data_IF_818876850628
#
_entry.id   IF_818876850628
#
_cell.length_a   1.000
_cell.length_b   1.000
_cell.length_c   1.000
_cell.angle_alpha   90.00
_cell.angle_beta   90.00
_cell.angle_gamma   90.00
#
_symmetry.space_group_name_H-M   'P 1'
#
loop_
_entity.id
_entity.type
_entity.pdbx_description
1 polymer ?
#
# COMPACT_ATOMS: atom_id res chain seq x y z
N UNK A 1 3.72 -10.46 6.84
CA UNK A 1 3.83 -9.36 6.86
C UNK A 1 5.19 -8.78 7.54
N UNK A 2 5.87 -9.49 8.76
CA UNK A 2 6.70 -9.30 9.00
C UNK A 2 8.47 -9.13 8.26
N UNK A 3 7.76 -9.60 7.03
CA UNK A 3 9.38 -9.45 5.84
C UNK A 3 8.96 -7.92 5.37
N UNK A 4 7.97 -7.54 4.89
CA UNK A 4 8.18 -5.86 4.65
C UNK A 4 8.63 -4.81 5.89
N UNK A 5 8.16 -4.95 7.02
CA UNK A 5 8.83 -4.45 7.93
C UNK A 5 10.20 -4.49 8.08
N UNK A 6 10.53 -5.54 8.02
CA UNK A 6 12.31 -5.97 7.93
C UNK A 6 13.00 -5.35 6.66
N UNK A 7 12.17 -5.76 5.53
CA UNK A 7 12.57 -4.41 4.19
C UNK A 7 12.49 -2.84 4.23
N UNK A 8 11.77 -2.44 5.11
CA UNK A 8 11.92 -0.97 5.26
C UNK A 8 12.65 -0.43 6.14
N UNK A 9 13.18 -1.69 7.33
CA UNK A 9 14.27 -1.30 8.58
C UNK A 9 15.38 -1.25 7.39
N UNK A 10 15.81 -2.03 6.82
CA UNK A 10 17.04 -2.60 6.15
C UNK A 10 17.15 -1.42 4.93
N UNK A 11 16.14 -0.85 4.10
CA UNK A 11 16.38 0.40 3.23
C UNK A 11 16.33 1.44 4.19
N UNK A 12 15.71 1.81 5.46
CA UNK A 12 15.71 2.93 5.92
C UNK A 12 16.96 2.96 7.11
N UNK A 13 17.72 1.62 7.20
CA UNK A 13 19.76 1.94 7.76
C UNK A 13 20.56 2.62 7.22
N UNK A 14 20.42 2.73 6.07
CA UNK A 14 21.84 3.66 5.42
C UNK A 14 21.41 5.37 5.32
N UNK A 15 20.06 5.30 6.02
CA UNK A 15 19.97 6.84 6.13
C UNK A 15 20.16 7.06 7.78
N UNK A 16 19.85 6.13 8.32
CA UNK A 16 19.95 6.76 9.58
C UNK A 16 21.10 7.02 10.13
N UNK A 17 21.46 7.53 10.83
CA UNK A 17 22.70 7.76 11.94
C UNK A 17 23.41 6.45 13.14
N UNK A 18 24.43 6.12 12.73
CA UNK A 18 24.59 4.92 13.56
C UNK A 18 24.79 5.16 14.96
N UNK A 19 24.17 6.75 15.38
CA UNK A 19 23.64 6.72 17.24
C UNK A 19 22.52 6.17 17.02
N UNK A 20 21.81 5.91 16.18
CA UNK A 20 20.24 5.72 16.56
C UNK A 20 20.09 4.14 16.36
N UNK A 21 19.70 3.42 17.34
CA UNK A 21 19.27 2.13 17.19
C UNK A 21 17.94 1.80 16.56
N UNK A 22 17.64 0.88 15.89
CA UNK A 22 16.68 0.05 15.61
C UNK A 22 15.84 -0.85 16.29
N UNK A 23 14.82 -0.99 16.04
CA UNK A 23 13.74 -2.25 16.60
C UNK A 23 12.50 -2.49 15.67
N UNK A 24 12.29 -3.68 16.15
CA UNK A 24 11.57 -4.59 15.34
C UNK A 24 10.44 -4.39 16.30
N UNK A 25 8.84 -3.99 16.19
CA UNK A 25 7.55 -4.31 16.64
C UNK A 25 6.35 -5.06 16.18
N UNK A 26 6.66 -6.69 15.69
CA UNK A 26 5.71 -7.54 15.43
C UNK A 26 5.38 -7.99 15.94
N UNK A 27 4.56 -9.58 15.35
CA UNK A 27 4.27 -10.68 16.38
C UNK A 27 5.35 -11.29 16.06
N UNK A 28 5.92 -11.42 17.78
CA UNK A 28 6.97 -11.99 18.31
C UNK A 28 8.36 -11.35 18.30
N UNK A 29 8.55 -9.81 17.43
CA UNK A 29 9.65 -9.41 18.53
C UNK A 29 9.01 -8.10 18.88
N UNK A 30 9.44 -7.58 20.12
CA UNK A 30 9.54 -6.62 20.50
C UNK A 30 10.93 -5.31 21.14
N UNK A 31 10.62 -3.58 21.16
CA UNK A 31 11.55 -3.52 21.13
C UNK A 31 11.83 -3.75 23.40
N UNK A 32 13.29 -3.96 23.05
CA UNK A 32 13.53 -3.58 24.31
C UNK A 32 14.28 -2.32 25.10
N UNK A 33 14.16 -1.36 24.51
CA UNK A 33 13.98 -0.30 25.26
C UNK A 33 13.23 0.66 24.59
N UNK A 34 13.27 2.26 25.81
CA UNK A 34 12.93 3.34 24.86
C UNK A 34 13.85 4.21 24.21
N UNK A 35 13.93 3.90 22.94
CA UNK A 35 15.25 4.82 22.16
C UNK A 35 14.95 4.35 21.05
N UNK A 36 15.29 5.40 20.06
CA UNK A 36 16.03 4.60 18.61
C UNK A 36 14.29 5.15 17.88
N UNK A 37 14.54 4.62 16.31
CA UNK A 37 13.25 4.09 15.51
C UNK A 37 12.94 2.81 15.37
N UNK A 38 11.70 2.44 15.94
CA UNK A 38 11.22 1.17 15.78
C UNK A 38 10.04 1.58 14.40
N UNK A 39 10.44 0.41 13.62
CA UNK A 39 9.01 -0.38 12.58
C UNK A 39 8.44 -1.23 13.01
N UNK A 40 7.10 -0.97 12.82
CA UNK A 40 6.05 -1.61 13.78
C UNK A 40 5.06 -1.91 12.26
N UNK A 41 4.39 -2.93 12.53
CA UNK A 41 3.04 -3.15 12.15
C UNK A 41 1.81 -2.93 13.05
N UNK A 42 0.81 -1.96 12.43
CA UNK A 42 -0.16 -1.71 13.40
C UNK A 42 -0.72 -2.32 13.61
N UNK A 43 -1.17 -3.56 13.68
CA UNK A 43 -1.95 -4.65 14.05
C UNK A 43 -0.74 -5.18 15.48
N UNK A 44 0.56 -5.00 15.83
CA UNK A 44 1.11 -5.67 16.60
C UNK A 44 1.32 -3.98 17.89
N UNK A 45 0.81 -3.00 17.12
CA UNK A 45 0.67 -1.64 18.10
C UNK A 45 -0.92 -1.93 18.70
N UNK A 46 -1.61 -1.78 17.56
CA UNK A 46 -3.27 -1.82 18.29
C UNK A 46 -3.32 -3.16 19.31
N UNK A 47 -2.45 -4.13 19.05
CA UNK A 47 -3.03 -5.70 20.18
C UNK A 47 -2.18 -5.12 21.38
N UNK A 48 -1.14 -4.12 21.13
CA UNK A 48 -0.59 -3.93 22.38
C UNK A 48 -1.47 -2.75 23.20
N UNK A 49 -2.07 -2.16 22.71
CA UNK A 49 -3.43 -1.33 23.02
C UNK A 49 -4.03 -2.33 23.93
N UNK A 50 -4.75 -2.96 23.18
CA UNK A 50 -5.79 -4.01 23.28
C UNK A 50 -5.31 -4.73 24.93
N UNK A 51 -4.45 -4.70 25.06
CA UNK A 51 -3.49 -5.53 26.17
C UNK A 51 -3.14 -4.76 27.36
N UNK A 52 -3.76 -3.55 27.16
CA UNK A 52 -3.10 -2.17 28.21
C UNK A 52 -2.04 -1.51 28.29
N UNK A 53 -1.07 -2.04 27.28
CA UNK A 53 0.29 -1.20 27.04
C UNK A 53 0.46 0.46 27.39
N UNK A 54 0.26 0.37 28.63
CA UNK A 54 0.06 2.05 29.07
C UNK A 54 1.28 2.60 28.20
N UNK A 55 2.57 2.17 28.16
CA UNK A 55 3.28 3.27 27.63
C UNK A 55 3.38 3.36 26.48
N UNK A 56 2.79 3.19 25.09
CA UNK A 56 2.28 3.30 23.95
C UNK A 56 2.26 4.85 24.12
N UNK A 57 1.26 5.38 25.11
CA UNK A 57 0.99 6.99 24.96
C UNK A 57 2.17 7.75 24.75
N UNK A 58 2.45 8.61 24.20
CA UNK A 58 3.23 9.93 24.11
C UNK A 58 4.75 9.74 23.97
N UNK A 59 4.90 8.00 24.07
CA UNK A 59 6.10 7.09 23.52
C UNK A 59 7.20 7.78 22.38
N UNK A 60 6.19 7.91 21.11
CA UNK A 60 7.09 8.63 19.67
C UNK A 60 6.46 9.54 19.76
N UNK A 61 8.11 10.66 19.34
CA UNK A 61 7.71 11.77 19.20
C UNK A 61 7.25 11.98 17.66
N UNK A 62 7.66 11.18 16.87
CA UNK A 62 7.27 11.50 15.58
C UNK A 62 6.88 9.99 15.23
N UNK A 63 5.54 9.53 14.27
CA UNK A 63 5.03 8.66 13.72
C UNK A 63 4.84 8.83 12.35
N UNK A 64 5.43 7.72 11.61
CA UNK A 64 5.75 8.15 9.85
C UNK A 64 4.50 6.74 9.36
N UNK A 65 3.39 7.19 9.00
CA UNK A 65 2.53 5.89 8.71
C UNK A 65 2.48 5.86 7.21
N UNK A 66 3.13 4.76 6.28
CA UNK A 66 3.12 4.48 5.58
C UNK A 66 1.82 3.61 4.71
N UNK A 67 1.36 3.85 3.60
CA UNK A 67 0.04 3.71 3.01
C UNK A 67 -1.29 4.05 3.39
N UNK A 68 -0.54 5.50 3.82
CA UNK A 68 -2.02 6.08 5.00
C UNK A 68 -3.22 6.30 4.56
N UNK A 69 -3.19 6.08 2.96
CA UNK A 69 -4.57 5.79 2.61
C UNK A 69 -5.75 4.65 3.57
N UNK A 70 -5.17 3.99 3.86
CA UNK A 70 -5.82 2.98 5.45
C UNK A 70 -6.43 3.48 6.97
N UNK A 71 -5.20 4.43 7.23
CA UNK A 71 -5.25 5.03 8.45
C UNK A 71 -6.29 5.66 9.30
N UNK A 72 -7.71 6.34 7.95
CA UNK A 72 -9.13 6.37 8.74
C UNK A 72 -9.82 5.30 8.91
N UNK A 73 -9.34 4.33 8.75
CA UNK A 73 -10.28 2.84 9.60
C UNK A 73 -10.44 3.43 10.63
N UNK A 74 -11.45 3.20 11.44
CA UNK A 74 -11.95 3.57 12.93
C UNK A 74 -10.93 2.94 13.78
N UNK A 75 -10.57 1.55 13.75
CA UNK A 75 -9.54 1.34 14.33
C UNK A 75 -7.97 2.02 14.29
N UNK A 76 -7.33 2.05 13.27
CA UNK A 76 -6.35 2.57 12.83
C UNK A 76 -6.29 3.92 13.68
N UNK A 77 -7.61 4.99 13.00
CA UNK A 77 -7.66 6.60 13.94
C UNK A 77 -7.44 6.36 15.65
N UNK A 78 -8.17 5.14 16.24
CA UNK A 78 -8.26 5.08 17.24
C UNK A 78 -7.07 4.45 18.29
N UNK A 79 -6.06 4.00 17.23
CA UNK A 79 -4.38 3.76 17.82
C UNK A 79 -3.71 5.10 17.22
N UNK A 80 -3.74 6.16 16.30
CA UNK A 80 -3.07 6.99 16.33
C UNK A 80 -3.02 8.04 17.65
N UNK A 81 -4.64 8.13 17.65
CA UNK A 81 -5.00 8.99 19.02
C UNK A 81 -4.51 8.32 19.79
N UNK A 82 -4.40 7.21 20.44
CA UNK A 82 -3.87 6.81 21.23
C UNK A 82 -2.17 7.07 21.48
N UNK A 83 -1.34 6.90 20.61
CA UNK A 83 -0.14 7.07 20.29
C UNK A 83 0.44 8.35 20.38
N UNK A 84 -0.47 9.65 20.30
CA UNK A 84 -0.42 10.91 20.47
C UNK A 84 0.69 11.56 20.59
N UNK A 85 1.49 11.16 19.05
CA UNK A 85 2.87 11.67 18.68
C UNK A 85 2.82 13.32 18.54
N UNK A 86 3.74 13.48 18.38
CA UNK A 86 4.00 15.11 18.14
C UNK A 86 3.58 15.76 16.97
N UNK A 87 4.30 14.31 16.11
CA UNK A 87 4.53 14.89 14.72
C UNK A 87 3.93 13.71 13.89
N UNK A 88 2.87 13.52 12.88
CA UNK A 88 2.09 12.78 12.42
C UNK A 88 2.51 12.82 10.69
N UNK A 89 3.10 12.16 10.13
CA UNK A 89 3.30 12.31 8.61
C UNK A 89 2.81 11.05 8.17
N UNK A 90 1.57 11.07 7.11
CA UNK A 90 1.49 9.97 5.85
C UNK A 90 2.42 10.15 4.68
N UNK A 91 2.53 9.12 4.10
CA UNK A 91 2.57 8.50 3.23
C UNK A 91 2.04 7.44 2.16
N UNK A 92 1.74 8.18 0.90
CA UNK A 92 0.66 7.22 0.48
C UNK A 92 0.90 8.10 -1.48
N UNK A 93 0.66 6.33 -2.34
CA UNK A 93 0.80 6.26 -3.31
C UNK A 93 -0.92 6.88 -4.00
N UNK A 94 -1.53 6.70 -2.99
CA UNK A 94 -3.20 7.07 -3.82
C UNK A 94 -3.79 7.33 -2.41
N UNK A 95 -3.73 8.88 -2.73
CA UNK A 95 -4.69 9.71 -1.50
C UNK A 95 -6.10 9.63 -1.90
N UNK A 96 -6.43 9.19 -2.71
CA UNK A 96 -8.12 9.46 -2.77
C UNK A 96 -8.59 7.66 -2.51
N UNK A 97 -9.67 7.62 -1.97
CA UNK A 97 -10.47 6.60 -0.97
C UNK A 97 -11.96 6.70 -1.70
N UNK A 98 -12.24 5.70 -2.05
CA UNK A 98 -13.76 5.83 -2.76
C UNK A 98 -14.99 5.84 -1.61
N UNK A 99 -14.44 5.62 -0.30
CA UNK A 99 -15.50 5.67 0.48
C UNK A 99 -15.59 6.90 1.46
N UNK A 100 -14.99 7.95 0.83
CA UNK A 100 -15.36 9.57 1.02
C UNK A 100 -14.94 10.15 2.40
N UNK A 101 -13.89 9.30 2.68
CA UNK A 101 -13.02 9.50 4.24
C UNK A 101 -11.67 10.27 3.80
N UNK A 102 -11.68 11.42 4.48
CA UNK A 102 -10.61 12.50 4.22
C UNK A 102 -9.26 12.25 4.67
N UNK A 103 -8.15 11.70 4.32
CA UNK A 103 -6.60 11.69 5.21
C UNK A 103 -6.40 12.96 5.22
N UNK A 104 -6.95 14.52 5.26
CA UNK A 104 -6.72 15.85 5.56
C UNK A 104 -7.56 15.84 6.70
N UNK A 105 -8.33 14.90 7.36
CA UNK A 105 -8.84 15.50 9.16
C UNK A 105 -7.09 14.30 9.68
N UNK A 106 -6.91 13.54 9.66
CA UNK A 106 -5.56 12.77 10.18
C UNK A 106 -4.47 13.98 9.76
N UNK A 107 -3.82 14.12 8.96
CA UNK A 107 -2.26 14.22 8.24
C UNK A 107 -2.50 15.69 8.04
N UNK A 108 -3.89 16.31 7.96
CA UNK A 108 -3.84 17.55 7.06
C UNK A 108 -3.62 17.35 5.64
N UNK A 109 -3.56 19.11 5.48
CA UNK A 109 -2.90 18.93 3.73
C UNK A 109 -1.85 18.75 3.41
N UNK A 110 -1.66 17.88 2.05
CA UNK A 110 -0.59 17.61 1.57
C UNK A 110 0.67 18.43 1.43
N UNK A 111 1.82 18.36 1.94
CA UNK A 111 2.89 19.17 1.90
C UNK A 111 4.07 18.76 0.58
N UNK A 112 3.88 17.45 0.43
CA UNK A 112 4.40 17.29 -0.61
C UNK A 112 3.84 16.39 -2.17
N UNK A 113 3.49 16.82 -2.77
CA UNK A 113 2.98 15.91 -4.45
C UNK A 113 3.45 15.81 -5.22
N UNK A 114 3.67 14.48 -6.17
CA UNK A 114 4.29 14.08 -6.75
C UNK A 114 3.43 12.98 -7.90
N UNK A 115 3.30 13.47 -9.09
CA UNK A 115 2.15 12.47 -9.86
C UNK A 115 3.69 11.60 -10.82
N UNK A 116 2.83 10.40 -11.26
CA UNK A 116 3.48 9.43 -11.73
C UNK A 116 3.93 9.73 -13.13
N UNK A 117 3.45 11.48 -14.33
CA UNK A 117 4.39 11.83 -15.03
C UNK A 117 5.61 12.37 -14.82
N UNK A 118 5.68 13.08 -13.88
CA UNK A 118 7.06 13.79 -12.61
C UNK A 118 7.85 12.69 -12.76
N UNK A 119 7.14 11.76 -12.16
CA UNK A 119 8.02 10.58 -11.61
C UNK A 119 9.02 9.89 -12.57
N UNK A 120 8.24 10.01 -13.88
CA UNK A 120 8.71 9.33 -14.99
C UNK A 120 9.85 9.98 -15.32
N UNK A 121 9.49 11.18 -15.85
CA UNK A 121 9.90 12.52 -16.52
C UNK A 121 11.52 12.83 -15.74
N UNK A 122 11.65 12.46 -14.00
CA UNK A 122 12.49 12.61 -13.17
C UNK A 122 13.46 11.46 -13.04
N UNK A 123 13.04 10.44 -14.03
CA UNK A 123 14.08 9.04 -13.70
C UNK A 123 13.68 8.22 -12.85
N UNK A 124 12.61 8.69 -11.66
CA UNK A 124 12.23 7.73 -10.67
C UNK A 124 11.52 6.57 -11.05
N UNK A 125 10.50 6.21 -12.04
CA UNK A 125 9.82 5.53 -12.26
C UNK A 125 9.87 5.18 -13.81
N UNK A 126 10.31 3.77 -14.29
CA UNK A 126 9.85 3.61 -15.57
C UNK A 126 9.18 4.31 -16.77
N UNK A 127 9.79 4.15 -17.35
CA UNK A 127 8.49 4.69 -18.87
C UNK A 127 7.70 3.50 -19.28
N UNK A 128 5.91 3.98 -18.71
CA UNK A 128 5.46 2.90 -19.38
C UNK A 128 4.85 3.08 -20.89
N UNK A 129 5.23 1.96 -21.84
CA UNK A 129 3.98 1.76 -23.00
C UNK A 129 3.03 1.13 -22.71
N UNK A 130 1.94 2.17 -22.82
CA UNK A 130 0.58 1.56 -22.24
C UNK A 130 0.13 1.20 -23.68
N UNK A 131 -0.48 0.08 -23.76
CA UNK A 131 -1.14 -0.57 -24.90
C UNK A 131 -2.84 -1.24 -24.46
N UNK A 132 -3.77 -0.81 -25.15
CA UNK A 132 -4.99 -1.47 -24.73
C UNK A 132 -5.18 -2.35 -26.00
N UNK A 133 -5.44 -3.41 -25.65
CA UNK A 133 -5.83 -4.56 -26.27
C UNK A 133 -7.53 -4.85 -26.28
N UNK A 134 -7.62 -5.13 -27.16
CA UNK A 134 -9.31 -5.43 -27.65
C UNK A 134 -9.61 -7.03 -26.92
N UNK A 135 -10.17 -7.06 -25.76
CA UNK A 135 -10.60 -8.55 -25.63
C UNK A 135 -11.55 -9.84 -26.46
N UNK A 136 -11.76 -8.64 -27.32
CA UNK A 136 -13.08 -9.17 -28.20
C UNK A 136 -14.74 -9.85 -27.51
N UNK A 137 -14.40 -9.45 -26.09
CA UNK A 137 -15.60 -9.62 -25.18
C UNK A 137 -16.82 -8.57 -25.72
N UNK A 138 -18.22 -9.32 -26.16
CA UNK A 138 -19.55 -8.59 -26.31
C UNK A 138 -19.81 -8.39 -25.35
N UNK A 139 -20.06 -6.82 -24.61
CA UNK A 139 -19.85 -6.28 -23.74
C UNK A 139 -21.87 -6.23 -23.33
N UNK A 140 -21.98 -6.03 -24.45
CA UNK A 140 -23.74 -6.00 -24.87
C UNK A 140 -24.46 -6.55 -24.55
N UNK A 141 -23.55 -8.46 -25.04
CA UNK A 141 -24.27 -9.22 -24.38
C UNK A 141 -24.05 -9.79 -23.06
N UNK A 142 -23.16 -9.07 -22.24
CA UNK A 142 -22.61 -9.51 -21.24
C UNK A 142 -23.42 -8.67 -19.77
N UNK A 143 -23.84 -7.39 -20.82
CA UNK A 143 -24.35 -6.59 -20.06
C UNK A 143 -26.28 -7.03 -20.05
N UNK A 144 -26.50 -8.13 -21.13
CA UNK A 144 -27.51 -8.41 -21.06
C UNK A 144 -28.26 -9.47 -19.85
N UNK A 145 -26.84 -10.37 -19.85
CA UNK A 145 -26.81 -11.50 -19.13
C UNK A 145 -26.87 -10.85 -18.09
N UNK A 146 -26.00 -10.34 -17.55
CA UNK A 146 -26.09 -9.33 -15.96
C UNK A 146 -27.41 -9.32 -15.75
N UNK A 147 -28.15 -8.42 -16.54
CA UNK A 147 -29.72 -8.00 -16.34
C UNK A 147 -30.56 -9.07 -15.93
N UNK A 148 -30.17 -10.53 -16.35
CA UNK A 148 -30.91 -11.77 -15.52
C UNK A 148 -30.74 -11.88 -14.56
N UNK A 149 -30.06 -11.08 -14.02
CA UNK A 149 -29.79 -12.34 -12.13
C UNK A 149 -28.47 -12.96 -11.98
N UNK A 150 -27.90 -13.33 -12.92
CA UNK A 150 -27.29 -14.80 -13.07
C UNK A 150 -26.03 -14.21 -11.99
N UNK A 151 -25.56 -15.30 -11.58
CA UNK A 151 -24.75 -15.26 -10.32
C UNK A 151 -23.04 -14.49 -10.62
N UNK A 152 -22.17 -14.36 -9.72
CA UNK A 152 -20.45 -13.90 -10.20
C UNK A 152 -19.88 -14.94 -11.08
N UNK A 153 -20.38 -16.49 -10.32
CA UNK A 153 -19.56 -17.50 -10.93
C UNK A 153 -20.33 -17.53 -12.40
N UNK A 154 -21.74 -17.50 -12.80
CA UNK A 154 -21.68 -17.85 -14.40
C UNK A 154 -21.25 -16.89 -15.16
N UNK A 155 -21.39 -15.10 -14.63
CA UNK A 155 -20.43 -14.41 -15.54
C UNK A 155 -19.28 -14.57 -15.58
N UNK A 156 -18.67 -14.99 -14.69
CA UNK A 156 -17.00 -15.60 -14.67
C UNK A 156 -16.72 -16.90 -16.22
N UNK A 157 -18.00 -17.65 -16.05
CA UNK A 157 -17.58 -18.06 -17.34
C UNK A 157 -17.47 -18.10 -18.43
N UNK A 158 -18.47 -16.80 -18.53
CA UNK A 158 -18.27 -16.07 -20.39
C UNK A 158 -17.06 -15.06 -19.99
N UNK A 159 -16.32 -14.82 -19.16
CA UNK A 159 -15.61 -13.76 -19.13
C UNK A 159 -14.13 -14.54 -19.03
N UNK A 160 -13.88 -15.93 -18.92
CA UNK A 160 -12.29 -16.39 -18.82
C UNK A 160 -12.62 -17.33 -20.12
N UNK A 161 -12.62 -16.77 -20.94
CA UNK A 161 -12.07 -17.52 -21.75
C UNK A 161 -10.52 -17.78 -21.95
N UNK A 162 -10.54 -19.71 -22.39
CA UNK A 162 -8.82 -20.08 -21.98
C UNK A 162 -7.78 -19.51 -23.15
N UNK A 163 -8.64 -19.94 -24.17
CA UNK A 163 -7.97 -19.24 -25.45
C UNK A 163 -7.30 -18.07 -26.08
N UNK A 164 -8.21 -17.01 -24.83
CA UNK A 164 -8.23 -15.89 -24.92
C UNK A 164 -6.96 -15.09 -24.01
N UNK A 165 -7.09 -15.91 -22.64
CA UNK A 165 -6.02 -16.13 -21.66
C UNK A 165 -4.23 -16.53 -22.00
N UNK A 166 -4.81 -17.58 -22.99
CA UNK A 166 -3.76 -18.04 -23.69
C UNK A 166 -2.87 -16.80 -25.03
N UNK A 167 -3.80 -16.31 -25.38
CA UNK A 167 -3.28 -15.46 -26.20
C UNK A 167 -2.72 -14.22 -26.13
N UNK A 168 -3.32 -13.73 -24.48
CA UNK A 168 -2.92 -12.44 -24.10
C UNK A 168 -1.50 -13.00 -23.56
N UNK A 169 -1.04 -13.71 -22.76
CA UNK A 169 -0.12 -14.46 -22.76
C UNK A 169 1.10 -14.38 -23.65
N UNK A 170 0.51 -14.80 -24.66
CA UNK A 170 1.81 -15.24 -26.02
C UNK A 170 2.15 -13.40 -26.28
N UNK A 171 1.00 -12.84 -26.49
CA UNK A 171 1.07 -11.34 -26.44
C UNK A 171 2.08 -10.46 -25.89
N UNK A 172 2.23 -10.98 -24.55
CA UNK A 172 3.15 -10.40 -23.04
C UNK A 172 4.32 -10.82 -23.95
N UNK A 173 4.66 -12.17 -23.46
CA UNK A 173 5.72 -13.08 -24.15
C UNK A 173 6.83 -12.23 -25.19
N UNK A 174 5.84 -12.38 -26.56
CA UNK A 174 6.74 -11.93 -27.53
C UNK A 174 7.13 -9.98 -27.39
N UNK A 175 5.96 -9.33 -26.85
CA UNK A 175 6.12 -7.70 -26.63
C UNK A 175 7.81 -7.94 -25.48
N UNK A 176 7.67 -8.43 -24.46
CA UNK A 176 8.74 -8.89 -23.41
C UNK A 176 10.62 -9.27 -24.34
N UNK A 177 10.02 -10.27 -25.00
CA UNK A 177 10.84 -10.74 -25.46
C UNK A 177 11.54 -9.85 -26.63
N UNK A 178 10.67 -9.11 -27.21
CA UNK A 178 11.14 -7.70 -28.12
C UNK A 178 11.94 -6.81 -27.06
N UNK A 179 11.37 -6.55 -25.81
CA UNK A 179 11.98 -5.46 -25.30
C UNK A 179 13.94 -6.24 -24.80
N UNK A 180 14.47 -4.97 -25.33
CA UNK A 180 15.97 -5.36 -24.93
C UNK A 180 15.94 -4.93 -23.31
N UNK A 181 16.33 -6.23 -22.71
CA UNK A 181 16.47 -6.22 -21.12
C UNK A 181 16.15 -4.88 -20.28
N UNK A 182 15.04 -4.86 -19.74
CA UNK A 182 15.08 -3.71 -18.80
C UNK A 182 16.31 -3.51 -17.74
N UNK A 183 16.42 -2.21 -17.67
CA UNK A 183 17.84 -2.05 -16.47
C UNK A 183 17.38 -1.81 -15.27
#
# INVERSE_FOLDING_TARGET
MNHLVRQLEIAAWPQLDKQHSTHLWTDGERPTYRGGVVFATWQSLFAAKERGEDDLAGRFGLVIVDEAHHAPSDSFAALLGHLAPNFLVGLTATPWRGDERDLSELFGRPVYTRDIVSGMQLGYLASVDYRMLTDGIDWDEVSKTSRQGLSVTDLNKHLLVPERDIGMVETICEKMAAMSRPR
#
